data_IF_277938702108
#
_entry.id   IF_277938702108
#
_cell.length_a   1.000
_cell.length_b   1.000
_cell.length_c   1.000
_cell.angle_alpha   90.00
_cell.angle_beta   90.00
_cell.angle_gamma   90.00
#
_symmetry.space_group_name_H-M   'P 1'
#
loop_
_entity.id
_entity.type
_entity.pdbx_description
1 polymer ?
#
# COMPACT_ATOMS: atom_id res chain seq x y z
N UNK A 1 -23.27 -3.29 -9.83
CA UNK A 1 -22.63 -3.04 -8.58
C UNK A 1 -21.41 -4.39 -8.14
N UNK A 2 -20.12 -3.40 -7.94
CA UNK A 2 -18.93 -4.28 -7.83
C UNK A 2 -19.15 -4.83 -6.22
N UNK A 3 -18.52 -5.63 -5.53
CA UNK A 3 -17.50 -6.01 -4.25
C UNK A 3 -16.23 -5.88 -4.47
N UNK A 4 -15.30 -5.86 -3.81
CA UNK A 4 -14.07 -5.32 -3.59
C UNK A 4 -13.40 -5.99 -2.70
N UNK A 5 -12.76 -6.73 -2.12
CA UNK A 5 -12.02 -7.34 -1.20
C UNK A 5 -10.25 -8.44 -1.30
N UNK A 6 -9.61 -8.28 -0.37
CA UNK A 6 -8.90 -8.85 -0.82
C UNK A 6 -8.38 -10.28 0.05
N UNK A 7 -7.35 -11.19 -0.61
CA UNK A 7 -7.07 -12.89 0.23
C UNK A 7 -5.89 -12.45 0.71
N UNK A 8 -4.71 -12.21 0.24
CA UNK A 8 -3.74 -12.10 0.84
C UNK A 8 -3.27 -11.00 2.45
N UNK A 9 -1.81 -10.60 2.67
CA UNK A 9 -2.07 -9.97 3.84
C UNK A 9 -0.31 -9.98 3.88
N UNK A 10 0.10 -8.51 4.18
CA UNK A 10 1.49 -8.44 4.22
C UNK A 10 2.16 -9.35 5.79
N UNK A 11 1.74 -10.45 6.23
CA UNK A 11 1.95 -11.67 6.66
C UNK A 11 2.68 -12.73 5.57
N UNK A 12 4.11 -12.83 5.52
CA UNK A 12 4.90 -13.22 4.62
C UNK A 12 4.65 -14.99 5.33
N UNK A 13 4.82 -16.11 4.69
CA UNK A 13 4.65 -17.15 5.18
C UNK A 13 5.59 -17.42 6.34
N UNK A 14 6.95 -17.08 6.28
CA UNK A 14 7.45 -17.33 7.69
C UNK A 14 7.52 -16.54 8.24
N UNK A 15 6.53 -15.66 9.01
CA UNK A 15 6.10 -14.87 9.37
C UNK A 15 5.49 -15.79 10.94
N UNK A 16 6.00 -15.39 12.05
CA UNK A 16 5.27 -16.04 13.18
C UNK A 16 3.88 -16.24 13.50
N UNK A 17 3.50 -14.80 13.30
CA UNK A 17 2.14 -14.77 12.87
C UNK A 17 1.03 -14.90 12.21
N UNK A 18 0.79 -16.76 12.33
CA UNK A 18 0.24 -17.64 11.53
C UNK A 18 -1.16 -18.32 11.88
N UNK A 19 -1.38 -17.86 13.41
CA UNK A 19 -2.24 -18.49 13.87
C UNK A 19 -3.56 -17.35 14.11
N UNK A 20 -4.78 -17.99 13.66
CA UNK A 20 -5.89 -17.35 13.88
C UNK A 20 -6.61 -17.69 15.60
N UNK A 21 -6.77 -16.66 16.57
CA UNK A 21 -7.22 -16.99 17.80
C UNK A 21 -8.31 -16.45 17.74
N UNK A 22 -9.77 -16.74 18.61
CA UNK A 22 -10.93 -16.01 19.09
C UNK A 22 -10.88 -15.93 20.44
N UNK A 23 -11.07 -14.56 21.27
CA UNK A 23 -11.23 -14.62 22.52
C UNK A 23 -12.63 -13.35 22.71
N UNK A 24 -13.75 -14.40 22.51
CA UNK A 24 -15.12 -13.72 22.73
C UNK A 24 -15.42 -13.25 21.74
N UNK A 25 -15.59 -12.61 21.28
CA UNK A 25 -15.83 -11.14 20.44
C UNK A 25 -14.71 -10.68 19.91
N UNK A 26 -13.86 -11.09 20.65
CA UNK A 26 -12.25 -10.63 19.75
C UNK A 26 -11.89 -11.43 18.58
N UNK A 27 -11.19 -11.43 17.50
CA UNK A 27 -10.71 -12.45 16.61
C UNK A 27 -9.10 -11.27 16.03
N UNK A 28 -8.13 -12.56 16.43
CA UNK A 28 -6.74 -11.89 16.23
C UNK A 28 -6.00 -13.45 14.96
N UNK A 29 -5.62 -12.52 14.39
CA UNK A 29 -5.12 -13.52 13.29
C UNK A 29 -4.63 -13.14 11.70
N UNK A 30 -3.90 -13.75 11.18
CA UNK A 30 -3.10 -12.61 9.92
C UNK A 30 -4.31 -12.11 8.74
N UNK A 31 -4.67 -10.91 8.46
CA UNK A 31 -5.63 -11.08 7.60
C UNK A 31 -7.07 -10.58 8.06
N UNK A 32 -6.91 -10.54 9.66
CA UNK A 32 -7.88 -10.32 10.60
C UNK A 32 -9.28 -9.64 10.42
N UNK A 33 -8.61 -8.40 10.16
CA UNK A 33 -9.10 -6.87 10.53
C UNK A 33 -9.16 -6.35 8.10
N UNK A 34 -7.78 -6.69 7.81
CA UNK A 34 -7.08 -6.18 6.86
C UNK A 34 -6.94 -7.78 5.63
N UNK A 35 -8.12 -8.14 5.16
CA UNK A 35 -9.52 -7.98 4.77
C UNK A 35 -10.36 -9.05 4.67
N UNK A 36 -9.53 -9.77 5.40
CA UNK A 36 -11.05 -11.34 5.94
C UNK A 36 -11.90 -10.83 6.82
N UNK A 37 -11.95 -9.57 7.61
CA UNK A 37 -13.33 -9.27 8.27
C UNK A 37 -14.06 -8.69 6.97
N UNK A 38 -13.53 -8.00 5.81
CA UNK A 38 -14.47 -7.16 4.91
C UNK A 38 -15.12 -8.53 4.17
N UNK A 39 -14.51 -9.80 4.17
CA UNK A 39 -14.81 -11.03 3.20
C UNK A 39 -16.25 -11.49 4.32
N UNK A 40 -15.98 -11.53 5.21
CA UNK A 40 -16.98 -11.57 6.02
C UNK A 40 -17.98 -10.98 5.69
N UNK A 41 -18.28 -9.70 5.91
CA UNK A 41 -19.09 -8.95 5.66
C UNK A 41 -20.18 -9.21 4.19
N UNK A 42 -19.03 -8.94 3.12
CA UNK A 42 -20.27 -9.49 2.20
C UNK A 42 -20.17 -10.77 1.66
N UNK A 43 -20.41 -11.93 2.79
CA UNK A 43 -20.54 -13.32 2.67
C UNK A 43 -21.90 -12.95 3.12
N UNK A 44 -22.09 -12.10 4.59
CA UNK A 44 -22.95 -11.61 5.58
C UNK A 44 -24.37 -10.89 4.76
N UNK A 45 -23.82 -10.02 4.19
CA UNK A 45 -24.96 -8.80 3.67
C UNK A 45 -25.70 -10.06 2.22
N UNK A 46 -25.12 -10.74 1.59
CA UNK A 46 -25.31 -11.57 0.25
C UNK A 46 -26.10 -12.77 0.92
N UNK A 47 -26.02 -13.44 2.16
CA UNK A 47 -26.77 -14.33 2.91
C UNK A 47 -28.00 -13.34 2.98
N UNK A 48 -27.97 -12.08 4.16
CA UNK A 48 -29.11 -11.51 4.19
C UNK A 48 -30.12 -11.30 3.11
N UNK A 49 -29.62 -10.54 2.07
CA UNK A 49 -29.56 -10.46 0.64
C UNK A 49 -30.74 -11.71 0.18
N UNK A 50 -30.22 -12.83 0.29
CA UNK A 50 -30.49 -14.05 0.04
C UNK A 50 -31.85 -14.63 0.96
N UNK A 51 -31.78 -14.25 2.03
CA UNK A 51 -32.78 -14.84 3.07
C UNK A 51 -33.86 -13.73 2.64
N UNK A 52 -33.41 -12.44 2.51
CA UNK A 52 -34.95 -11.21 2.49
C UNK A 52 -35.38 -11.89 0.74
N UNK A 53 -35.08 -12.43 -0.33
CA UNK A 53 -35.39 -12.58 -1.48
C UNK A 53 -35.37 -11.28 -2.53
N UNK A 54 -34.04 -10.56 -1.77
CA UNK A 54 -33.60 -9.93 -2.87
C UNK A 54 -32.11 -9.69 -3.68
N UNK A 55 -31.71 -10.66 -3.26
CA UNK A 55 -30.71 -11.42 -4.19
C UNK A 55 -30.90 -11.61 -5.41
N UNK A 56 -32.32 -12.38 -5.87
CA UNK A 56 -32.24 -12.46 -7.13
C UNK A 56 -32.43 -11.69 -8.32
N UNK A 57 -32.77 -10.40 -7.95
CA UNK A 57 -32.80 -9.23 -8.85
C UNK A 57 -31.47 -8.32 -8.61
N UNK A 58 -30.87 -8.79 -7.71
CA UNK A 58 -29.71 -7.66 -7.71
C UNK A 58 -28.24 -8.15 -8.66
N UNK A 59 -27.47 -7.72 -9.17
CA UNK A 59 -26.62 -7.60 -10.16
C UNK A 59 -25.53 -7.17 -9.56
N UNK A 60 -24.63 -8.12 -9.38
CA UNK A 60 -23.60 -8.17 -8.37
C UNK A 60 -22.72 -9.42 -8.83
N UNK A 61 -21.15 -8.62 -8.51
CA UNK A 61 -19.80 -9.16 -9.20
C UNK A 61 -19.34 -8.98 -8.17
N UNK A 62 -18.62 -10.15 -7.51
CA UNK A 62 -16.89 -9.85 -6.52
C UNK A 62 -15.88 -9.98 -6.83
N UNK A 63 -14.79 -9.01 -6.97
CA UNK A 63 -13.48 -9.47 -7.20
C UNK A 63 -12.81 -9.67 -6.07
N UNK A 64 -12.45 -11.26 -5.47
CA UNK A 64 -11.16 -10.71 -4.63
C UNK A 64 -9.93 -10.78 -5.00
N UNK A 65 -9.23 -10.03 -5.10
CA UNK A 65 -7.60 -10.39 -5.36
C UNK A 65 -6.77 -10.92 -4.52
N UNK A 66 -5.68 -11.62 -4.73
CA UNK A 66 -4.72 -12.07 -4.23
C UNK A 66 -3.42 -11.38 -4.03
N UNK A 67 -3.49 -10.40 -3.84
CA UNK A 67 -1.83 -9.70 -4.17
C UNK A 67 -2.26 -8.40 -4.28
N UNK A 68 -3.15 -7.72 -3.32
CA UNK A 68 -3.35 -6.39 -2.84
C UNK A 68 -2.02 -5.72 -2.20
N UNK A 69 -1.58 -6.80 -1.22
CA UNK A 69 -0.47 -5.93 -0.59
C UNK A 69 0.77 -5.76 -1.20
N UNK A 70 1.00 -6.87 -2.42
CA UNK A 70 2.76 -6.99 -2.94
C UNK A 70 1.63 -6.92 -4.58
N UNK A 71 1.59 -5.96 -4.83
CA UNK A 71 0.87 -6.07 -6.52
C UNK A 71 1.77 -6.33 -7.85
N UNK A 72 1.23 -7.29 -8.67
CA UNK A 72 2.43 -7.72 -9.56
C UNK A 72 2.26 -6.22 -10.82
N UNK A 73 3.62 -6.61 -11.33
CA UNK A 73 4.07 -5.54 -12.32
C UNK A 73 4.19 -6.37 -13.21
N UNK A 74 3.40 -5.96 -14.68
CA UNK A 74 2.98 -4.44 -14.81
C UNK A 74 1.25 -4.46 -13.98
N UNK A 75 0.71 -3.41 -13.10
CA UNK A 75 -0.39 -3.45 -12.76
C UNK A 75 -1.50 -3.58 -13.42
N UNK A 76 -1.08 -3.06 -14.65
CA UNK A 76 -2.30 -3.62 -15.98
C UNK A 76 -2.97 -4.76 -15.90
N UNK A 77 -1.59 -6.01 -15.60
CA UNK A 77 -1.92 -7.06 -16.19
C UNK A 77 -2.04 -7.66 -14.80
N UNK A 78 -1.70 -7.09 -13.61
CA UNK A 78 -1.83 -8.05 -12.14
C UNK A 78 -3.39 -7.64 -11.98
N UNK A 79 -3.94 -6.40 -12.33
CA UNK A 79 -5.12 -5.75 -12.02
C UNK A 79 -6.20 -5.52 -13.03
N UNK A 80 -5.78 -6.99 -14.42
CA UNK A 80 -6.72 -6.60 -15.03
C UNK A 80 -8.16 -7.22 -15.15
N UNK A 81 -8.29 -8.09 -14.55
CA UNK A 81 -9.46 -8.55 -14.00
C UNK A 81 -10.43 -7.69 -12.90
N UNK A 82 -10.54 -6.79 -12.09
CA UNK A 82 -10.81 -6.13 -11.27
C UNK A 82 -10.95 -4.26 -12.36
N UNK A 83 -9.73 -4.49 -13.14
CA UNK A 83 -10.26 -3.26 -14.35
C UNK A 83 -11.42 -3.58 -14.63
N UNK A 84 -11.42 -4.41 -15.40
CA UNK A 84 -12.42 -4.76 -16.28
C UNK A 84 -13.75 -4.64 -15.58
N UNK A 85 -13.91 -5.61 -14.40
CA UNK A 85 -15.02 -5.67 -13.61
C UNK A 85 -15.06 -4.38 -13.48
N UNK A 86 -14.49 -3.09 -12.88
CA UNK A 86 -14.63 -1.85 -12.50
C UNK A 86 -15.20 -0.76 -13.54
N UNK A 87 -15.03 -1.72 -14.94
CA UNK A 87 -14.82 -0.91 -16.02
C UNK A 87 -16.98 -0.89 -16.59
N UNK A 88 -17.43 -2.13 -16.07
CA UNK A 88 -18.73 -2.65 -16.44
C UNK A 88 -19.74 -2.23 -14.68
N UNK A 89 -18.94 -1.74 -13.72
CA UNK A 89 -20.04 -1.57 -12.69
C UNK A 89 -20.31 0.16 -12.69
N UNK A 90 -21.30 -0.03 -11.91
CA UNK A 90 -22.25 1.69 -11.73
C UNK A 90 -21.42 2.37 -10.82
N UNK A 91 -20.75 1.07 -9.54
CA UNK A 91 -20.91 1.49 -8.06
C UNK A 91 -19.81 0.41 -7.80
N UNK A 92 -18.68 0.71 -7.37
CA UNK A 92 -17.91 -0.13 -6.45
C UNK A 92 -17.70 -0.10 -5.05
N UNK A 93 -17.62 -1.11 -4.50
CA UNK A 93 -17.50 -1.00 -2.58
C UNK A 93 -16.84 -1.71 -2.08
N UNK A 94 -15.55 -1.34 -1.88
CA UNK A 94 -13.97 -1.48 -1.24
C UNK A 94 -14.42 -2.18 -0.03
N UNK A 95 -14.22 -3.10 0.62
CA UNK A 95 -14.79 -3.92 1.80
C UNK A 95 -13.19 -3.42 2.63
N UNK A 96 -12.51 -2.41 2.86
CA UNK A 96 -10.94 -2.65 3.81
C UNK A 96 -11.45 -1.90 5.10
N UNK A 97 -10.35 -1.70 5.70
CA UNK A 97 -10.77 -1.17 7.18
C UNK A 97 -11.33 -0.28 7.38
N UNK A 98 -12.05 0.04 8.22
CA UNK A 98 -13.31 0.94 8.42
C UNK A 98 -13.10 2.51 9.24
N UNK A 99 -13.32 3.61 8.49
CA UNK A 99 -12.66 4.75 8.46
C UNK A 99 -14.12 5.23 10.15
N UNK A 100 -13.57 6.13 11.31
CA UNK A 100 -14.14 6.14 12.39
C UNK A 100 -14.00 7.31 12.33
N UNK A 101 -14.90 8.60 12.30
CA UNK A 101 -15.02 10.16 12.82
C UNK A 101 -15.92 10.36 14.06
N UNK A 102 -15.49 11.10 14.82
CA UNK A 102 -16.43 11.17 16.08
C UNK A 102 -17.18 10.39 16.16
N UNK A 103 -16.81 8.81 16.54
CA UNK A 103 -17.23 7.39 16.82
C UNK A 103 -18.66 7.25 16.04
N UNK A 104 -18.69 7.90 14.26
CA UNK A 104 -19.65 7.03 13.86
C UNK A 104 -18.27 5.98 12.39
N UNK A 105 -19.41 5.28 11.82
CA UNK A 105 -18.14 4.36 10.37
C UNK A 105 -18.69 5.53 9.64
N UNK A 106 -17.47 5.47 8.70
CA UNK A 106 -17.74 6.38 7.38
C UNK A 106 -17.37 5.30 5.97
N UNK A 107 -17.85 6.08 5.37
CA UNK A 107 -17.55 5.10 3.83
C UNK A 107 -16.94 6.24 3.30
N UNK A 108 -15.37 5.72 2.60
CA UNK A 108 -14.93 6.53 2.40
C UNK A 108 -15.09 6.92 0.81
N UNK A 109 -14.90 7.90 0.01
CA UNK A 109 -15.34 8.75 -1.03
C UNK A 109 -14.50 8.83 -1.83
N UNK A 110 -13.08 9.35 -1.30
CA UNK A 110 -11.58 9.47 -1.80
C UNK A 110 -10.80 9.50 -0.82
N UNK A 111 -9.43 9.15 -1.69
CA UNK A 111 -8.40 8.62 -1.14
C UNK A 111 -7.39 9.48 -1.90
N UNK A 112 -6.09 9.75 -0.97
CA UNK A 112 -4.96 10.06 -1.79
C UNK A 112 -3.74 9.12 -2.24
N UNK A 113 -3.53 9.30 -3.10
CA UNK A 113 -2.60 8.63 -4.36
C UNK A 113 -1.52 8.00 -3.17
N UNK A 114 -0.79 6.81 -3.37
CA UNK A 114 0.22 6.48 -3.20
C UNK A 114 0.90 5.87 -3.71
N UNK A 115 2.53 6.99 -3.70
CA UNK A 115 3.73 6.75 -4.96
C UNK A 115 4.92 6.20 -4.24
N UNK A 116 5.70 5.59 -5.15
CA UNK A 116 7.17 5.52 -4.80
C UNK A 116 8.23 5.53 -5.74
N UNK A 117 9.21 6.34 -5.32
CA UNK A 117 9.92 7.01 -6.25
C UNK A 117 11.46 6.58 -5.37
N UNK A 118 12.76 6.91 -6.68
CA UNK A 118 13.93 6.27 -6.28
C UNK A 118 14.76 8.16 -6.54
N UNK A 119 15.60 8.52 -5.83
CA UNK A 119 16.35 9.16 -6.25
C UNK A 119 17.63 8.99 -6.26
N UNK A 120 18.01 9.03 -7.23
CA UNK A 120 19.52 8.52 -7.35
C UNK A 120 20.18 9.76 -7.64
N UNK A 121 21.91 9.83 -6.90
CA UNK A 121 22.94 10.61 -7.18
C UNK A 121 24.02 10.13 -7.62
N UNK A 122 24.83 10.28 -8.65
CA UNK A 122 26.41 10.00 -9.08
C UNK A 122 27.26 10.89 -8.91
N UNK A 123 28.62 10.61 -7.91
CA UNK A 123 29.66 11.72 -8.09
C UNK A 123 30.84 10.63 -8.82
N UNK A 124 31.61 11.25 -8.62
CA UNK A 124 33.15 10.75 -8.87
C UNK A 124 33.92 9.96 -8.17
N UNK A 125 34.01 9.56 -8.29
CA UNK A 125 34.63 8.13 -7.49
C UNK A 125 36.84 8.45 -7.38
N UNK A 126 37.18 8.92 -6.27
CA UNK A 126 38.32 9.36 -6.08
C UNK A 126 38.89 9.34 -4.36
N UNK A 127 40.31 9.75 -4.32
CA UNK A 127 40.70 9.64 -2.80
C UNK A 127 40.18 10.69 -2.41
N UNK A 128 40.22 10.27 -0.86
CA UNK A 128 39.28 11.22 0.45
C UNK A 128 39.88 12.83 0.77
N UNK A 129 40.92 12.97 0.08
CA UNK A 129 41.74 14.22 0.04
C UNK A 129 41.29 15.33 -1.29
N UNK A 130 40.72 14.40 -2.11
CA UNK A 130 40.11 15.16 -3.13
C UNK A 130 38.13 15.30 -3.25
N UNK A 131 37.77 15.29 -2.21
CA UNK A 131 36.47 15.72 -2.10
C UNK A 131 36.45 16.74 -1.88
N UNK A 132 35.11 17.84 -2.03
CA UNK A 132 35.06 19.76 -2.01
C UNK A 132 35.58 20.60 -3.17
N UNK A 133 36.74 19.94 -4.05
CA UNK A 133 36.40 20.94 -5.08
C UNK A 133 35.91 20.76 -6.28
N UNK A 134 36.33 21.44 -7.44
CA UNK A 134 35.84 21.83 -8.57
C UNK A 134 35.84 20.53 -9.63
N UNK A 135 36.38 19.47 -9.17
CA UNK A 135 37.14 18.30 -10.04
C UNK A 135 36.18 17.44 -9.77
N UNK A 136 35.70 17.10 -8.53
CA UNK A 136 34.89 16.12 -7.68
C UNK A 136 33.89 16.24 -6.99
N UNK A 137 33.78 17.40 -6.46
CA UNK A 137 32.32 18.31 -6.24
C UNK A 137 31.88 17.94 -4.74
N UNK A 138 30.72 17.85 -4.23
CA UNK A 138 30.79 17.25 -2.86
C UNK A 138 30.39 15.65 -3.03
N UNK A 139 30.66 15.18 -3.85
CA UNK A 139 29.82 13.80 -3.50
C UNK A 139 28.69 13.58 -3.38
N UNK A 140 28.20 12.22 -4.29
CA UNK A 140 26.81 11.98 -4.33
C UNK A 140 26.17 11.76 -3.08
N UNK A 141 27.13 11.08 -1.66
CA UNK A 141 25.74 10.86 -0.41
C UNK A 141 25.83 12.40 0.16
N UNK A 142 26.92 13.21 -0.11
CA UNK A 142 26.46 14.95 0.50
C UNK A 142 25.50 15.63 -0.05
N UNK A 143 25.30 15.49 -1.57
CA UNK A 143 24.47 15.84 -2.47
C UNK A 143 23.06 15.46 -1.98
N UNK A 144 22.97 13.86 -2.01
CA UNK A 144 21.21 13.42 -1.59
C UNK A 144 21.14 14.08 -0.32
N UNK A 145 22.03 14.22 0.37
CA UNK A 145 21.48 14.43 1.61
C UNK A 145 21.03 16.01 1.87
N UNK A 146 22.06 16.57 1.58
CA UNK A 146 21.58 17.94 0.81
C UNK A 146 19.95 18.34 0.45
N UNK A 147 19.42 17.07 -0.41
CA UNK A 147 18.16 17.33 -1.33
C UNK A 147 17.07 16.76 -0.04
N UNK A 148 17.58 15.65 0.88
CA UNK A 148 16.38 15.15 1.28
C UNK A 148 16.14 16.36 2.98
N UNK A 149 17.54 17.03 3.06
CA UNK A 149 17.23 17.87 4.51
C UNK A 149 16.09 19.00 3.65
N UNK A 150 16.27 19.63 2.06
CA UNK A 150 15.76 20.37 1.44
C UNK A 150 14.07 19.45 1.49
N UNK A 151 14.24 18.59 1.38
CA UNK A 151 12.47 17.95 1.07
C UNK A 151 12.02 18.46 2.47
N UNK A 152 12.54 18.18 3.35
CA UNK A 152 12.14 18.01 4.54
C UNK A 152 11.81 19.56 5.19
N UNK A 153 12.63 20.52 4.51
CA UNK A 153 12.22 21.62 5.05
C UNK A 153 11.42 22.44 4.04
N UNK A 154 11.27 22.18 3.32
CA UNK A 154 10.57 22.89 1.72
C UNK A 154 9.38 22.36 1.31
N UNK A 155 8.95 21.40 1.45
CA UNK A 155 7.96 20.32 0.99
C UNK A 155 6.67 20.51 1.82
N UNK A 156 7.18 20.62 3.16
CA UNK A 156 5.88 20.21 4.12
C UNK A 156 4.32 21.03 3.39
N UNK A 157 3.26 20.61 3.16
CA UNK A 157 2.34 20.85 2.86
C UNK A 157 1.13 19.87 3.53
N UNK A 158 -0.15 20.66 3.25
CA UNK A 158 -1.26 20.00 4.29
C UNK A 158 -1.83 18.39 3.45
N UNK A 159 -1.98 17.64 3.92
CA UNK A 159 -2.47 16.33 3.28
C UNK A 159 -1.40 15.69 2.04
N UNK A 160 -0.02 16.38 2.65
CA UNK A 160 1.28 15.67 1.75
C UNK A 160 2.33 14.52 3.16
N UNK A 161 2.03 13.13 2.82
CA UNK A 161 3.30 12.83 3.62
C UNK A 161 4.09 11.94 2.82
N UNK A 162 5.24 11.68 3.07
CA UNK A 162 6.54 11.33 2.67
C UNK A 162 7.53 10.54 3.57
N UNK A 163 8.08 9.36 2.85
CA UNK A 163 9.05 9.42 4.23
C UNK A 163 10.29 8.60 2.96
N UNK A 164 11.60 8.78 3.75
CA UNK A 164 12.97 7.64 3.01
C UNK A 164 13.11 6.27 3.75
N UNK A 165 12.16 5.77 2.35
CA UNK A 165 11.81 4.56 3.75
C UNK A 165 13.72 3.39 3.39
N UNK A 166 14.33 3.64 2.25
CA UNK A 166 15.58 2.97 1.91
C UNK A 166 16.52 4.35 1.74
N UNK A 167 17.71 4.17 2.37
CA UNK A 167 18.89 4.66 1.68
C UNK A 167 20.03 3.67 1.65
N UNK A 168 20.63 3.47 0.46
CA UNK A 168 21.48 2.82 -0.06
C UNK A 168 22.42 3.58 -0.80
N UNK A 169 24.31 3.33 -0.73
CA UNK A 169 24.99 2.99 -1.74
C UNK A 169 26.49 3.80 -0.60
N UNK A 170 27.26 3.75 -2.04
CA UNK A 170 28.51 4.56 -1.37
C UNK A 170 29.38 3.13 -1.87
N UNK A 171 30.75 3.83 -2.08
CA UNK A 171 31.89 2.76 -2.43
C UNK A 171 32.70 2.62 -1.13
N UNK A 172 33.33 1.26 -0.65
CA UNK A 172 34.21 1.28 0.74
C UNK A 172 35.08 1.44 0.16
N UNK A 173 35.95 1.86 1.11
CA UNK A 173 36.81 2.50 1.21
C UNK A 173 38.28 1.23 0.43
N UNK A 174 38.89 1.76 -0.40
CA UNK A 174 39.59 0.74 -0.53
C UNK A 174 41.13 0.84 -0.01
N UNK A 175 41.58 0.11 0.53
CA UNK A 175 43.19 0.32 1.62
C UNK A 175 44.12 -0.32 0.58
N UNK A 176 44.80 0.23 -0.35
CA UNK A 176 46.09 -0.15 -1.52
C UNK A 176 47.00 -0.34 -0.40
#
# INVERSE_FOLDING_TARGET
LLLIAHLDTVFEKDSPFQTFVRRGEEAEGPGAGDDKGGLVVIVAALRAMKAAGTLKDANIEIVMTGDEEDSGDPIEIARADLIEAGRRADVALDFEGLSIENGRDMGSIARRSSNSWTLTGAGKTGHSSLIFNATFGDGAIYELARILDGFRRDLPEPNLTYNVGVLAGGTPAAID
#
